data_IF_134174180736
#
_entry.id   IF_134174180736
#
_cell.length_a   1.000
_cell.length_b   1.000
_cell.length_c   1.000
_cell.angle_alpha   90.00
_cell.angle_beta   90.00
_cell.angle_gamma   90.00
#
_symmetry.space_group_name_H-M   'P 1'
#
loop_
_entity.id
_entity.type
_entity.pdbx_description
1 polymer ?
#
# COMPACT_ATOMS: atom_id res chain seq x y z
N UNK A 1 9.64 12.39 -11.03
CA UNK A 1 8.88 12.51 -9.76
C UNK A 1 9.60 11.87 -9.06
N UNK A 2 10.08 12.70 -7.75
CA UNK A 2 10.96 11.80 -6.33
C UNK A 2 9.69 10.84 -5.13
N UNK A 3 10.38 9.90 -5.05
CA UNK A 3 9.83 8.58 -4.67
C UNK A 3 9.12 9.09 -3.27
N UNK A 4 9.23 10.24 -2.60
CA UNK A 4 8.43 10.79 -1.62
C UNK A 4 7.03 11.67 -1.52
N UNK A 5 7.29 12.36 -3.20
CA UNK A 5 6.14 12.77 -3.49
C UNK A 5 4.74 12.07 -3.31
N UNK A 6 4.82 10.84 -3.09
CA UNK A 6 3.94 9.93 -2.27
C UNK A 6 2.69 10.50 -0.98
N UNK A 7 3.75 11.17 -0.09
CA UNK A 7 2.79 11.82 1.14
C UNK A 7 2.21 12.67 0.37
N UNK A 8 0.97 12.45 1.31
CA UNK A 8 -0.85 12.81 1.26
C UNK A 8 -1.52 12.11 1.56
N UNK A 9 -3.06 12.83 1.81
CA UNK A 9 -3.92 12.05 1.89
C UNK A 9 -4.63 11.78 0.74
N UNK A 10 -4.86 10.29 0.84
CA UNK A 10 -5.58 9.17 -0.94
C UNK A 10 -6.85 8.96 -0.33
N UNK A 11 -7.81 9.34 -0.98
CA UNK A 11 -9.62 8.00 -0.77
C UNK A 11 -9.64 7.38 -2.39
N UNK A 12 -10.35 6.22 -2.06
CA UNK A 12 -10.82 5.30 -2.97
C UNK A 12 -12.32 5.76 -3.33
N UNK A 13 -12.76 7.24 -2.97
CA UNK A 13 -14.70 7.75 -2.85
C UNK A 13 -15.44 7.16 -4.14
N UNK A 14 -14.40 7.19 -4.92
CA UNK A 14 -15.36 7.50 -6.46
C UNK A 14 -15.45 6.30 -6.73
N UNK A 15 -14.57 4.83 -6.70
CA UNK A 15 -14.74 3.15 -6.75
C UNK A 15 -15.68 3.05 -5.51
N UNK A 16 -15.92 3.26 -4.34
CA UNK A 16 -16.53 2.84 -3.19
C UNK A 16 -17.60 3.11 -3.58
N UNK A 17 -18.22 4.64 -3.90
CA UNK A 17 -19.81 5.14 -4.39
C UNK A 17 -20.49 4.41 -5.66
N UNK A 18 -19.01 3.95 -6.28
CA UNK A 18 -20.15 3.63 -7.50
C UNK A 18 -19.87 2.06 -7.51
N UNK A 19 -19.31 1.32 -6.51
CA UNK A 19 -19.87 -0.44 -6.28
C UNK A 19 -19.38 -0.61 -4.50
N UNK A 20 -20.59 0.25 -3.81
CA UNK A 20 -20.35 0.16 -2.38
C UNK A 20 -20.83 -1.63 -1.87
N UNK A 21 -20.92 -2.16 -2.59
CA UNK A 21 -21.23 -3.80 -2.28
C UNK A 21 -20.09 -4.38 -2.33
N UNK A 22 -18.60 -3.82 -3.15
CA UNK A 22 -17.56 -4.61 -3.57
C UNK A 22 -16.37 -3.66 -3.17
N UNK A 23 -16.58 -2.38 -2.70
CA UNK A 23 -15.71 -1.94 -2.46
C UNK A 23 -15.71 -0.85 -1.26
N UNK A 24 -15.15 -1.09 -0.22
CA UNK A 24 -15.20 -0.22 1.09
C UNK A 24 -14.79 1.22 0.73
N UNK A 25 -15.16 2.28 1.32
CA UNK A 25 -14.48 3.47 1.20
C UNK A 25 -13.00 3.31 2.32
N UNK A 26 -11.96 3.44 1.88
CA UNK A 26 -10.68 3.61 2.62
C UNK A 26 -10.02 4.96 2.36
N UNK A 27 -9.67 4.93 3.55
CA UNK A 27 -8.21 6.59 3.39
C UNK A 27 -6.96 6.19 3.52
N UNK A 28 -5.77 6.38 3.04
CA UNK A 28 -4.85 6.20 3.67
C UNK A 28 -4.13 7.73 3.75
N UNK A 29 -3.45 7.46 4.55
CA UNK A 29 -2.43 8.59 4.96
C UNK A 29 -0.77 8.66 5.58
N UNK A 30 -0.02 8.89 4.38
CA UNK A 30 1.47 9.06 4.22
C UNK A 30 2.22 9.94 4.33
N UNK A 31 2.89 10.09 5.42
CA UNK A 31 3.30 11.12 5.92
C UNK A 31 5.26 10.67 6.40
N UNK A 32 5.92 11.77 6.07
CA UNK A 32 7.52 11.49 5.85
C UNK A 32 8.03 11.78 7.55
N UNK A 33 8.17 11.47 8.66
CA UNK A 33 8.08 12.65 9.73
C UNK A 33 9.65 12.48 9.63
N UNK A 34 10.56 11.60 9.32
CA UNK A 34 12.28 11.63 9.17
C UNK A 34 12.38 11.41 7.61
N UNK A 35 13.35 12.14 6.91
CA UNK A 35 13.59 11.68 5.36
C UNK A 35 14.03 10.17 5.66
N UNK A 36 13.74 9.24 4.48
CA UNK A 36 13.87 8.11 4.29
C UNK A 36 12.63 7.21 5.12
N UNK A 37 12.38 7.90 6.01
CA UNK A 37 11.07 7.25 6.42
C UNK A 37 9.53 7.40 6.43
N UNK A 38 9.22 6.46 5.53
CA UNK A 38 7.60 7.06 5.33
C UNK A 38 6.65 6.29 6.71
N UNK A 39 5.35 6.90 7.02
CA UNK A 39 4.31 6.20 8.22
C UNK A 39 3.36 6.20 7.01
N UNK A 40 2.54 5.04 7.08
CA UNK A 40 1.54 4.82 5.89
C UNK A 40 0.61 4.01 6.95
N UNK A 41 -0.80 5.20 6.92
CA UNK A 41 -2.25 4.41 7.59
C UNK A 41 -2.83 4.45 6.62
N UNK A 42 -3.63 3.27 7.04
CA UNK A 42 -4.72 2.97 6.23
C UNK A 42 -6.09 2.58 6.98
N UNK A 43 -7.01 2.61 6.95
CA UNK A 43 -8.44 2.73 7.71
C UNK A 43 -9.40 3.09 6.60
N UNK A 44 -10.55 2.26 7.78
CA UNK A 44 -12.53 2.47 7.13
C UNK A 44 -12.39 3.69 7.41
N UNK A 45 -13.25 4.66 6.55
CA UNK A 45 -14.17 5.95 6.56
C UNK A 45 -14.92 6.27 7.93
N UNK A 46 -15.28 5.05 8.25
CA UNK A 46 -16.51 5.11 9.13
C UNK A 46 -15.87 4.68 11.11
N UNK A 47 -14.52 4.11 10.71
CA UNK A 47 -13.55 4.39 12.09
C UNK A 47 -13.06 5.06 11.86
N UNK A 48 -12.19 5.91 11.53
CA UNK A 48 -11.49 6.99 11.59
C UNK A 48 -9.98 6.88 11.70
N UNK A 49 -9.22 7.97 10.90
CA UNK A 49 -7.71 7.86 11.40
C UNK A 49 -6.86 7.15 12.44
N UNK A 50 -7.76 7.59 14.08
CA UNK A 50 -7.40 6.40 15.13
C UNK A 50 -7.39 5.40 15.36
N UNK A 51 -8.02 4.56 14.46
CA UNK A 51 -8.31 3.26 14.53
C UNK A 51 -8.46 2.52 12.92
N UNK A 52 -6.74 2.56 12.78
CA UNK A 52 -6.46 2.03 11.75
C UNK A 52 -6.05 0.65 11.48
N UNK A 53 -6.53 -0.22 10.72
CA UNK A 53 -6.42 -1.39 10.51
C UNK A 53 -4.80 -1.89 9.75
N UNK A 54 -4.13 -0.69 8.93
CA UNK A 54 -3.21 -0.87 8.57
C UNK A 54 -2.12 0.20 9.07
N UNK A 55 -0.74 -0.31 9.68
CA UNK A 55 0.29 0.84 9.73
C UNK A 55 1.58 0.54 9.66
N UNK A 56 2.03 1.09 8.49
CA UNK A 56 3.32 0.50 7.96
C UNK A 56 4.37 1.63 8.05
N UNK A 57 5.40 1.26 8.79
CA UNK A 57 6.83 2.26 8.05
C UNK A 57 7.73 1.53 6.92
N UNK A 58 8.48 2.36 6.26
CA UNK A 58 8.96 2.18 5.13
C UNK A 58 9.72 2.40 4.86
N UNK A 59 11.15 2.22 5.49
CA UNK A 59 12.42 2.87 5.68
C UNK A 59 12.69 2.28 3.97
N UNK A 60 13.10 3.85 3.46
CA UNK A 60 13.18 3.69 2.20
C UNK A 60 14.65 4.45 1.62
N UNK A 61 15.55 3.55 0.72
CA UNK A 61 16.71 3.88 0.36
C UNK A 61 17.08 3.77 -1.10
N UNK A 62 17.42 5.23 -1.72
CA UNK A 62 17.37 5.08 -3.51
C UNK A 62 18.90 4.43 -3.74
N UNK A 63 18.52 3.37 -4.49
CA UNK A 63 19.40 2.19 -5.15
C UNK A 63 19.76 2.60 -6.68
N UNK A 64 18.90 3.23 -7.00
CA UNK A 64 19.36 4.15 -8.58
C UNK A 64 18.63 4.78 -8.45
N UNK A 65 18.85 5.99 -9.96
CA UNK A 65 17.79 7.07 -10.36
C UNK A 65 16.18 6.54 -10.34
N UNK A 66 15.96 5.78 -10.24
CA UNK A 66 14.61 4.95 -10.58
C UNK A 66 14.40 3.86 -10.00
N UNK A 67 15.50 3.70 -9.12
CA UNK A 67 15.05 2.40 -8.16
C UNK A 67 14.97 2.49 -7.04
N UNK A 68 14.21 2.42 -6.29
CA UNK A 68 14.28 2.48 -4.54
C UNK A 68 13.46 1.24 -3.50
N UNK A 69 14.50 0.84 -2.47
CA UNK A 69 14.33 0.03 -1.87
C UNK A 69 13.63 0.10 -0.22
N UNK A 70 12.72 -0.81 -0.35
CA UNK A 70 11.88 -0.20 1.27
C UNK A 70 11.90 -1.41 2.40
N UNK A 71 12.41 -1.07 3.44
CA UNK A 71 12.32 -2.31 4.43
C UNK A 71 11.07 -1.47 5.14
N UNK A 72 10.33 -2.64 5.48
CA UNK A 72 9.47 -2.28 6.26
C UNK A 72 9.01 -2.85 7.67
N UNK A 73 8.29 -2.31 8.24
CA UNK A 73 8.14 -2.48 9.92
C UNK A 73 6.39 -2.63 9.88
N UNK A 74 5.61 -3.31 10.75
CA UNK A 74 4.34 -3.12 10.89
C UNK A 74 4.42 -2.19 12.35
N UNK A 75 3.40 -1.03 12.15
CA UNK A 75 3.47 -0.38 14.14
C UNK A 75 2.66 -0.87 14.73
N UNK A 76 1.61 -1.52 14.22
CA UNK A 76 0.32 -1.90 15.35
C UNK A 76 1.18 -3.76 15.97
N UNK A 77 1.60 -3.82 15.21
CA UNK A 77 2.10 -5.93 16.22
C UNK A 77 3.58 -5.15 16.26
N UNK A 78 4.57 -4.09 15.71
CA UNK A 78 5.62 -3.87 16.03
C UNK A 78 6.88 -5.17 15.77
N UNK A 79 6.12 -5.78 14.41
CA UNK A 79 7.03 -6.66 14.24
C UNK A 79 7.77 -6.68 12.10
N UNK A 80 8.84 -6.85 11.48
CA UNK A 80 9.37 -6.77 10.46
C UNK A 80 7.94 -7.23 9.18
N UNK A 81 7.95 -6.27 8.45
CA UNK A 81 6.44 -6.90 7.17
C UNK A 81 7.67 -6.99 6.22
N UNK A 82 6.91 -7.07 4.99
CA UNK A 82 7.87 -7.57 3.73
C UNK A 82 8.23 -6.25 3.12
N UNK A 83 9.50 -6.66 2.57
CA UNK A 83 9.97 -5.38 1.97
C UNK A 83 9.60 -5.17 0.06
N UNK A 84 9.50 -3.91 -0.60
CA UNK A 84 9.15 -4.00 -1.30
C UNK A 84 10.86 -3.05 -1.98
N UNK A 85 10.65 -3.47 -3.73
CA UNK A 85 11.12 -3.05 -4.82
C UNK A 85 10.53 -1.75 -5.41
N UNK A 86 11.10 -1.01 -5.68
CA UNK A 86 9.83 0.46 -6.67
C UNK A 86 10.56 0.51 -7.93
N UNK A 87 10.30 0.64 -8.25
CA UNK A 87 10.64 1.04 -10.03
C UNK A 87 9.93 1.88 -11.06
N UNK A 88 10.44 3.18 -11.71
CA UNK A 88 10.09 4.51 -12.09
C UNK A 88 9.99 4.30 -13.51
N UNK A 89 8.66 4.47 -13.95
CA UNK A 89 8.59 4.14 -15.43
C UNK A 89 8.76 5.36 -16.36
N UNK A 90 8.54 6.75 -15.68
CA UNK A 90 8.65 7.82 -16.36
C UNK A 90 6.90 8.16 -15.96
N UNK A 91 6.13 7.64 -15.94
CA UNK A 91 5.09 8.03 -15.30
C UNK A 91 4.59 7.40 -13.78
N UNK A 92 4.81 5.90 -13.33
CA UNK A 92 4.81 5.82 -12.18
C UNK A 92 5.78 5.17 -10.99
N UNK A 93 5.78 5.38 -9.84
CA UNK A 93 5.97 4.10 -9.11
C UNK A 93 5.63 3.11 -8.91
N UNK A 94 5.95 1.83 -9.35
CA UNK A 94 5.92 0.54 -9.14
C UNK A 94 6.60 -0.17 -8.54
N UNK A 95 5.71 -0.34 -7.64
CA UNK A 95 6.17 -1.15 -6.26
C UNK A 95 6.09 -2.99 -6.24
N UNK A 96 6.47 -3.66 -5.79
CA UNK A 96 6.45 -5.08 -5.64
C UNK A 96 7.22 -5.57 -4.44
N UNK A 97 6.56 -6.57 -3.79
CA UNK A 97 7.13 -6.91 -2.93
C UNK A 97 8.50 -8.06 -2.71
N UNK A 98 9.71 -7.84 -2.41
CA UNK A 98 10.98 -8.10 -2.68
C UNK A 98 11.00 -9.92 -2.29
N UNK A 99 10.91 -10.76 -3.06
CA UNK A 99 10.58 -12.13 -2.98
C UNK A 99 9.24 -12.48 -2.62
N UNK A 100 9.00 -14.01 -1.74
CA UNK A 100 7.98 -14.13 -1.10
C UNK A 100 7.37 -13.57 -0.28
N UNK A 101 6.22 -12.67 0.19
CA UNK A 101 5.86 -12.00 1.40
C UNK A 101 5.04 -13.43 2.17
N UNK A 102 5.33 -13.90 3.31
CA UNK A 102 5.03 -14.59 3.97
C UNK A 102 4.60 -13.91 5.84
N UNK A 103 3.18 -14.12 5.83
CA UNK A 103 2.68 -13.61 6.99
C UNK A 103 2.02 -14.43 8.05
N UNK A 104 2.69 -15.18 9.09
CA UNK A 104 2.03 -16.53 9.51
C UNK A 104 2.17 -17.21 8.40
N UNK A 105 0.73 -17.99 8.39
CA UNK A 105 0.56 -19.06 7.54
C UNK A 105 -0.37 -18.21 6.20
N UNK A 106 -0.04 -17.13 6.13
CA UNK A 106 -0.75 -16.51 4.15
C UNK A 106 0.61 -15.97 3.61
N UNK A 107 0.43 -16.54 2.56
CA UNK A 107 1.39 -15.63 1.36
C UNK A 107 0.48 -14.51 0.96
N UNK A 108 1.32 -13.40 0.74
CA UNK A 108 0.79 -12.13 0.39
C UNK A 108 1.50 -11.94 -0.76
N UNK A 109 0.08 -11.45 -2.07
CA UNK A 109 0.71 -10.81 -3.37
C UNK A 109 0.48 -9.26 -2.97
N UNK A 110 1.51 -8.73 -3.00
CA UNK A 110 1.25 -6.86 -3.11
C UNK A 110 1.61 -6.29 -3.81
N UNK A 111 1.16 -5.27 -4.99
CA UNK A 111 1.55 -4.12 -5.71
C UNK A 111 0.89 -3.11 -5.25
N UNK A 112 2.02 -2.19 -5.48
CA UNK A 112 1.59 -0.39 -5.26
C UNK A 112 1.87 -0.19 -6.32
N UNK A 113 1.32 1.23 -6.93
CA UNK A 113 1.89 2.21 -7.74
C UNK A 113 0.87 3.61 -7.46
N UNK A 114 2.15 4.39 -7.60
CA UNK A 114 1.55 5.96 -7.63
C UNK A 114 2.37 6.73 -8.45
N UNK A 115 1.09 8.29 -8.80
CA UNK A 115 1.87 9.21 -9.68
C UNK A 115 2.07 10.47 -9.05
N UNK A 116 1.90 10.71 -7.95
CA UNK A 116 1.64 11.88 -7.08
C UNK A 116 0.51 12.52 -6.29
N UNK A 117 -0.27 12.22 -7.42
CA UNK A 117 -2.02 12.08 -7.24
C UNK A 117 -3.03 11.03 -7.53
N UNK A 118 -2.55 9.95 -7.83
CA UNK A 118 -3.18 8.55 -7.72
C UNK A 118 -2.48 7.23 -7.08
N UNK A 119 -2.88 6.83 -6.16
CA UNK A 119 -2.27 5.65 -5.42
C UNK A 119 -3.66 4.18 -5.84
N UNK A 120 -2.67 3.31 -6.45
CA UNK A 120 -3.51 2.45 -6.48
C UNK A 120 -2.28 1.14 -6.02
N UNK A 121 -3.25 0.40 -4.90
CA UNK A 121 -3.19 -0.86 -4.53
C UNK A 121 -3.51 -2.29 -4.81
N UNK A 122 -3.48 -3.32 -4.73
CA UNK A 122 -3.95 -4.75 -4.98
C UNK A 122 -3.16 -5.76 -3.37
N UNK A 123 -3.48 -6.18 -2.03
CA UNK A 123 -3.38 -6.88 -1.61
C UNK A 123 -4.20 -8.18 -1.11
N UNK A 124 -3.51 -9.11 -1.82
CA UNK A 124 -4.17 -10.53 -1.74
C UNK A 124 -3.25 -10.97 -0.73
N UNK A 125 -3.88 -12.20 -0.02
CA UNK A 125 -3.51 -13.14 0.70
C UNK A 125 -4.06 -14.20 0.22
N UNK A 126 -3.36 -15.93 0.34
CA UNK A 126 -3.32 -16.95 -0.05
C UNK A 126 -2.81 -17.68 1.27
N UNK A 127 -3.73 -18.97 1.39
CA UNK A 127 -3.44 -19.49 2.50
C UNK A 127 -1.93 -20.43 1.73
N UNK A 128 -0.94 -20.86 2.69
CA UNK A 128 0.16 -21.53 2.27
C UNK A 128 -0.18 -22.86 1.90
N UNK A 129 -0.67 -23.54 2.65
CA UNK A 129 -0.54 -24.94 2.44
C UNK A 129 -1.79 -25.68 1.60
N UNK A 130 -2.83 -24.66 1.10
CA UNK A 130 -4.17 -25.32 -0.09
C UNK A 130 -3.73 -24.45 -1.12
N UNK A 131 -3.33 -23.34 -1.45
CA UNK A 131 -3.36 -21.96 -2.05
C UNK A 131 -4.58 -21.37 -2.53
N UNK A 132 -5.47 -21.75 -1.62
CA UNK A 132 -6.90 -20.68 -1.71
C UNK A 132 -7.02 -19.18 -0.97
N UNK A 133 -7.51 -18.19 -1.88
CA UNK A 133 -7.58 -17.22 -1.25
C UNK A 133 -8.22 -17.00 -0.05
N UNK A 134 -7.42 -16.21 0.74
CA UNK A 134 -8.22 -16.17 1.69
C UNK A 134 -8.41 -14.64 2.21
N UNK A 135 -8.22 -13.38 2.07
CA UNK A 135 -8.39 -12.04 2.11
C UNK A 135 -7.97 -11.28 0.96
N UNK A 136 -8.78 -10.02 0.93
CA UNK A 136 -8.37 -8.87 0.14
C UNK A 136 -8.61 -8.67 -1.13
N UNK A 137 -8.33 -8.91 -2.55
CA UNK A 137 -8.83 -8.88 -3.89
C UNK A 137 -8.32 -9.61 -4.35
N UNK A 138 -9.20 -10.73 -5.15
CA UNK A 138 -8.36 -11.28 -6.37
C UNK A 138 -7.68 -10.32 -7.57
N UNK A 139 -6.55 -10.93 -7.71
CA UNK A 139 -6.29 -9.82 -9.10
C UNK A 139 -7.32 -9.31 -10.11
N UNK A 140 -8.11 -10.44 -10.76
CA UNK A 140 -9.17 -9.91 -11.62
C UNK A 140 -10.07 -9.20 -11.21
N UNK A 141 -10.61 -9.38 -9.82
CA UNK A 141 -11.46 -7.85 -9.96
C UNK A 141 -11.21 -6.57 -9.25
N UNK A 142 -9.43 -6.32 -9.62
CA UNK A 142 -8.65 -5.13 -9.94
C UNK A 142 -7.98 -4.39 -8.40
N UNK A 143 -7.68 -3.20 -9.01
CA UNK A 143 -7.16 -2.29 -7.96
C UNK A 143 -7.88 -1.76 -7.15
N UNK A 144 -7.48 -1.28 -5.44
CA UNK A 144 -8.21 0.19 -4.87
C UNK A 144 -7.74 0.94 -5.92
N UNK A 145 -8.44 1.41 -5.89
CA UNK A 145 -8.27 3.42 -6.96
C UNK A 145 -8.63 4.68 -5.83
N UNK A 146 -7.15 4.89 -5.32
CA UNK A 146 -7.49 6.34 -4.56
C UNK A 146 -6.65 7.82 -5.19
N UNK A 147 -7.61 8.56 -4.69
CA UNK A 147 -7.39 10.17 -5.32
C UNK A 147 -6.63 10.97 -3.94
N UNK A 148 -5.58 11.95 -4.44
CA UNK A 148 -5.01 12.35 -3.35
C UNK A 148 -6.26 13.81 -2.86
N UNK A 149 -6.68 13.71 -2.10
CA UNK A 149 -7.57 14.77 -1.21
C UNK A 149 -6.86 16.30 -1.07
N UNK A 150 -5.45 16.34 -0.78
CA UNK A 150 -5.18 17.50 -0.42
C UNK A 150 -4.51 18.72 -1.69
N UNK A 151 -5.42 18.98 -2.03
CA UNK A 151 -5.15 19.91 -3.52
C UNK A 151 -5.04 21.78 -3.12
#
# INVERSE_FOLDING_TARGET
MLFNEVVGHYRNRNQAFSNPSQWPQIDIRITEPEYGRLHVKSWYKYKGEDDPYNHIEYQWAKMDENIVYTKTTNLITNTPSCPFIWNWDGVWWNGNTDGECIQGDTRMDSRIRFDGLRYRAIDTGYDLKTGDFRWGKPPEEGEFLFERLDK
#
